data_IF_336352597968
#
_entry.id   IF_336352597968
#
_cell.length_a   1.000
_cell.length_b   1.000
_cell.length_c   1.000
_cell.angle_alpha   90.00
_cell.angle_beta   90.00
_cell.angle_gamma   90.00
#
_symmetry.space_group_name_H-M   'P 1'
#
loop_
_entity.id
_entity.type
_entity.pdbx_description
1 polymer ?
#
# COMPACT_ATOMS: atom_id res chain seq x y z
N UNK A 1 15.45 -17.11 2.35
CA UNK A 1 15.42 -16.60 1.19
C UNK A 1 14.34 -15.44 0.71
N UNK A 2 13.49 -15.14 0.69
CA UNK A 2 12.48 -14.24 0.95
C UNK A 2 13.20 -12.75 0.67
N UNK A 3 13.87 -12.37 2.40
CA UNK A 3 14.27 -11.77 2.74
C UNK A 3 15.46 -11.30 2.29
N UNK A 4 16.18 -11.71 1.20
CA UNK A 4 17.38 -11.22 0.49
C UNK A 4 16.70 -10.95 -0.89
N UNK A 5 15.45 -11.74 -1.65
CA UNK A 5 14.78 -11.46 -2.89
C UNK A 5 14.32 -10.03 -2.63
N UNK A 6 13.56 -9.47 -1.32
CA UNK A 6 12.62 -8.07 -1.09
C UNK A 6 13.71 -6.62 -1.31
N UNK A 7 15.90 -7.06 -0.83
CA UNK A 7 16.32 -6.30 -0.77
C UNK A 7 17.44 -6.56 -1.97
N UNK A 8 17.28 -7.66 -2.77
CA UNK A 8 17.85 -7.99 -4.22
C UNK A 8 19.18 -7.80 -3.42
N UNK A 9 19.31 -8.63 -2.59
CA UNK A 9 20.90 -9.26 -2.22
C UNK A 9 21.29 -10.14 -2.27
N UNK A 10 21.81 -11.01 -2.45
CA UNK A 10 22.44 -12.20 -2.81
C UNK A 10 22.24 -13.34 -0.86
N UNK A 11 22.58 -13.84 -1.02
CA UNK A 11 22.08 -14.68 0.41
C UNK A 11 23.58 -14.77 1.38
N UNK A 12 24.39 -15.07 0.79
CA UNK A 12 26.16 -14.60 1.17
C UNK A 12 25.94 -13.46 1.65
N UNK A 13 25.62 -12.37 0.82
CA UNK A 13 25.89 -11.14 1.62
C UNK A 13 24.63 -10.62 2.68
N UNK A 14 23.51 -11.52 3.00
CA UNK A 14 22.87 -11.31 4.21
C UNK A 14 23.38 -11.99 4.98
N UNK A 15 24.43 -13.15 4.96
CA UNK A 15 25.17 -13.91 6.43
C UNK A 15 26.18 -13.12 6.74
N UNK A 16 26.69 -11.76 6.01
CA UNK A 16 27.71 -11.01 6.65
C UNK A 16 27.28 -9.98 7.16
N UNK A 17 25.84 -9.63 7.66
CA UNK A 17 25.53 -8.45 8.54
C UNK A 17 25.61 -9.31 9.52
N UNK A 18 25.60 -7.91 10.55
CA UNK A 18 25.71 -8.41 11.91
C UNK A 18 24.38 -9.28 12.13
N UNK A 19 24.32 -10.11 13.74
CA UNK A 19 23.32 -10.46 14.24
C UNK A 19 22.05 -10.18 14.38
N UNK A 20 22.38 -8.80 14.76
CA UNK A 20 21.11 -7.66 15.41
C UNK A 20 20.40 -7.20 14.31
N UNK A 21 21.02 -6.94 12.64
CA UNK A 21 20.51 -6.25 11.73
C UNK A 21 19.89 -7.64 10.83
N UNK A 22 19.98 -9.00 11.13
CA UNK A 22 19.57 -9.75 10.13
C UNK A 22 18.39 -10.27 10.39
N UNK A 23 18.55 -9.99 12.82
CA UNK A 23 17.33 -10.51 13.33
C UNK A 23 16.02 -9.47 13.48
N UNK A 24 16.69 -8.24 13.02
CA UNK A 24 15.74 -7.23 12.70
C UNK A 24 15.23 -7.16 11.03
N UNK A 25 15.60 -7.49 10.39
CA UNK A 25 15.55 -7.78 8.76
C UNK A 25 14.60 -8.97 8.61
N UNK A 26 14.68 -10.07 9.61
CA UNK A 26 13.55 -11.18 9.58
C UNK A 26 12.67 -10.53 10.50
N UNK A 27 12.60 -10.19 11.28
CA UNK A 27 11.13 -9.99 12.75
C UNK A 27 10.43 -8.78 11.69
N UNK A 28 11.18 -7.72 11.06
CA UNK A 28 10.41 -6.75 9.77
C UNK A 28 9.37 -7.74 8.78
N UNK A 29 10.40 -8.14 8.30
CA UNK A 29 9.64 -9.61 6.83
C UNK A 29 8.38 -10.22 7.95
N UNK A 30 8.41 -10.96 8.58
CA UNK A 30 7.67 -11.51 9.24
C UNK A 30 6.45 -10.87 10.05
N UNK A 31 6.94 -9.82 10.33
CA UNK A 31 5.37 -8.95 11.16
C UNK A 31 4.59 -8.10 9.90
N UNK A 32 5.35 -7.81 8.32
CA UNK A 32 4.65 -7.40 7.24
C UNK A 32 4.04 -8.73 6.76
N UNK A 33 4.43 -9.68 6.83
CA UNK A 33 3.52 -11.19 6.61
C UNK A 33 2.02 -11.28 7.40
N UNK A 34 2.43 -10.69 8.79
CA UNK A 34 1.50 -11.27 9.54
C UNK A 34 0.47 -9.88 8.95
N UNK A 35 0.86 -9.10 8.74
CA UNK A 35 0.07 -8.07 8.32
C UNK A 35 -1.46 -8.51 7.74
N UNK A 36 -2.67 -8.30 8.14
CA UNK A 36 -3.69 -8.30 7.03
C UNK A 36 -3.72 -7.54 5.90
N UNK A 37 -3.91 -8.49 4.12
CA UNK A 37 -4.12 -7.56 3.26
C UNK A 37 -5.62 -6.81 2.88
N UNK A 38 -5.97 -6.89 3.56
CA UNK A 38 -7.25 -6.19 3.72
C UNK A 38 -7.61 -4.83 4.43
N UNK A 39 -6.93 -5.21 5.59
CA UNK A 39 -7.20 -3.90 6.68
C UNK A 39 -5.80 -3.41 7.37
N UNK A 40 -4.92 -3.87 6.90
CA UNK A 40 -3.36 -3.25 7.32
C UNK A 40 -3.13 -3.60 8.82
N UNK A 41 -3.90 -3.94 9.43
CA UNK A 41 -3.54 -4.60 11.00
C UNK A 41 -3.01 -6.04 11.32
N UNK A 42 -2.33 -6.31 12.47
CA UNK A 42 -1.99 -7.74 12.67
C UNK A 42 -2.97 -7.91 13.67
N UNK A 43 -2.88 -9.35 14.42
CA UNK A 43 -3.58 -10.15 14.69
C UNK A 43 -3.33 -9.44 15.75
N UNK A 44 -2.28 -9.23 16.57
CA UNK A 44 -1.44 -9.45 18.07
C UNK A 44 -2.13 -7.76 18.49
N UNK A 45 -2.82 -7.29 17.24
CA UNK A 45 -2.75 -5.96 17.98
C UNK A 45 -4.54 -5.80 18.25
N UNK A 46 -5.39 -7.06 18.09
CA UNK A 46 -6.23 -7.34 18.37
C UNK A 46 -6.66 -7.88 19.75
N UNK A 47 -4.94 -8.38 20.47
CA UNK A 47 -5.21 -9.48 21.31
C UNK A 47 -5.01 -9.30 22.25
N UNK A 48 -5.85 -9.17 23.70
CA UNK A 48 -5.40 -8.37 24.73
C UNK A 48 -4.70 -8.99 25.59
N UNK A 49 -4.45 -10.42 24.98
CA UNK A 49 -3.16 -11.37 26.20
C UNK A 49 -2.02 -10.66 26.11
N UNK A 50 -1.83 -9.93 24.29
CA UNK A 50 -0.63 -9.73 24.18
C UNK A 50 -0.05 -8.08 23.70
N UNK A 51 -0.94 -7.66 25.09
CA UNK A 51 -1.17 -6.17 24.78
C UNK A 51 -2.03 -5.58 24.01
N UNK A 52 -2.73 -5.92 23.11
CA UNK A 52 -3.53 -5.67 21.84
C UNK A 52 -4.98 -5.06 22.66
N UNK A 53 -5.55 -4.54 21.69
CA UNK A 53 -6.88 -3.97 22.20
C UNK A 53 -8.36 -4.41 21.02
N UNK A 54 -9.30 -4.71 21.38
CA UNK A 54 -10.47 -4.97 20.38
C UNK A 54 -11.06 -4.17 20.00
N UNK A 55 -10.56 -2.44 20.65
CA UNK A 55 -10.48 -1.35 20.16
C UNK A 55 -9.72 -0.73 19.59
N UNK A 56 -8.74 -1.18 19.29
CA UNK A 56 -7.65 -0.97 18.82
C UNK A 56 -7.83 -0.08 17.72
N UNK A 57 -8.85 0.30 16.74
CA UNK A 57 -8.78 0.61 15.63
C UNK A 57 -10.52 0.85 15.71
N UNK A 58 -10.76 2.12 14.92
CA UNK A 58 -12.28 2.34 14.52
C UNK A 58 -12.10 2.62 12.69
N UNK A 59 -13.26 2.28 12.14
CA UNK A 59 -13.15 2.76 11.16
C UNK A 59 -13.43 3.71 10.60
N UNK A 60 -13.05 4.80 9.19
CA UNK A 60 -12.92 6.26 8.93
C UNK A 60 -12.99 6.35 7.56
N UNK A 61 -13.86 7.60 6.92
CA UNK A 61 -13.60 7.30 5.65
C UNK A 61 -12.78 8.54 5.14
N UNK A 62 -11.86 7.63 4.75
CA UNK A 62 -10.80 8.94 3.57
C UNK A 62 -11.62 9.01 2.30
N UNK A 63 -11.37 10.14 1.96
CA UNK A 63 -11.75 10.74 0.79
C UNK A 63 -10.23 11.48 0.00
N UNK A 64 -10.27 10.50 -1.35
CA UNK A 64 -8.83 10.32 -1.98
C UNK A 64 -9.34 11.77 -3.13
N UNK A 65 -8.53 13.27 -2.88
CA UNK A 65 -8.99 13.69 -4.03
C UNK A 65 -8.44 14.05 -5.41
N UNK A 66 -7.61 12.93 -5.52
CA UNK A 66 -6.81 12.63 -7.20
C UNK A 66 -8.42 11.83 -7.50
N UNK A 67 -8.87 10.94 -6.66
CA UNK A 67 -9.92 9.80 -7.28
C UNK A 67 -11.55 11.01 -7.70
N UNK A 68 -11.42 11.65 -6.58
CA UNK A 68 -12.79 12.97 -6.76
C UNK A 68 -12.63 13.63 -7.63
N UNK A 69 -10.96 13.92 -8.16
CA UNK A 69 -11.19 14.83 -9.42
C UNK A 69 -11.09 14.18 -10.96
N UNK A 70 -10.84 13.05 -10.76
CA UNK A 70 -10.72 12.11 -11.80
C UNK A 70 -12.07 11.46 -12.31
N UNK A 71 -13.22 11.00 -11.08
CA UNK A 71 -13.96 11.19 -10.96
C UNK A 71 -15.11 12.32 -11.67
N UNK A 72 -14.85 13.68 -11.23
CA UNK A 72 -15.70 14.61 -11.82
C UNK A 72 -15.51 15.13 -12.78
N UNK A 73 -14.56 14.66 -13.28
CA UNK A 73 -14.01 14.78 -14.74
C UNK A 73 -14.63 13.84 -15.76
N UNK A 74 -14.81 12.91 -15.44
CA UNK A 74 -15.12 11.36 -16.08
C UNK A 74 -17.18 12.08 -16.03
N UNK A 75 -17.52 12.28 -14.62
CA UNK A 75 -19.05 12.70 -14.87
C UNK A 75 -19.30 13.31 -15.55
N UNK A 76 -18.35 15.03 -15.96
CA UNK A 76 -18.59 16.33 -16.80
C UNK A 76 -18.26 15.65 -18.58
N UNK A 77 -17.56 14.73 -19.13
CA UNK A 77 -17.85 13.92 -20.39
C UNK A 77 -19.40 13.57 -20.92
N UNK A 78 -19.83 14.54 -21.88
CA UNK A 78 -20.73 13.87 -22.71
C UNK A 78 -20.63 12.75 -23.17
N UNK A 79 -21.89 11.84 -23.76
CA UNK A 79 -22.22 11.03 -24.63
C UNK A 79 -21.08 10.88 -25.96
N UNK A 80 -21.02 12.05 -26.42
CA UNK A 80 -20.07 12.41 -27.60
C UNK A 80 -19.07 12.87 -27.46
N UNK A 81 -18.37 13.12 -26.60
CA UNK A 81 -16.95 13.50 -25.83
C UNK A 81 -16.57 11.89 -25.65
N UNK A 82 -16.94 11.02 -24.66
CA UNK A 82 -16.87 9.48 -24.43
C UNK A 82 -16.84 8.70 -25.94
N UNK A 83 -17.64 9.17 -27.08
CA UNK A 83 -17.40 8.41 -28.38
C UNK A 83 -16.23 8.70 -29.59
N UNK A 84 -15.74 10.42 -29.11
CA UNK A 84 -14.75 10.71 -29.87
C UNK A 84 -13.28 10.19 -28.93
N UNK A 85 -13.56 9.77 -27.77
CA UNK A 85 -12.28 9.27 -26.95
C UNK A 85 -11.53 7.93 -27.37
N UNK A 86 -12.55 6.94 -27.82
CA UNK A 86 -13.02 5.70 -28.36
C UNK A 86 -13.03 4.66 -26.93
N UNK A 87 -12.93 3.57 -27.01
CA UNK A 87 -11.99 2.41 -26.29
C UNK A 87 -10.65 2.45 -26.13
N UNK A 88 -10.46 1.80 -24.61
CA UNK A 88 -9.47 1.78 -23.90
C UNK A 88 -8.75 3.11 -23.41
N UNK A 89 -9.60 4.15 -23.38
CA UNK A 89 -8.49 5.20 -22.67
C UNK A 89 -8.73 5.37 -21.40
N UNK A 90 -7.79 6.03 -20.70
CA UNK A 90 -8.19 5.59 -18.96
C UNK A 90 -7.98 7.40 -18.64
N UNK A 91 -8.38 8.05 -18.27
CA UNK A 91 -8.31 9.57 -17.66
C UNK A 91 -7.59 9.16 -16.11
N UNK A 92 -6.11 9.80 -16.62
CA UNK A 92 -5.15 9.78 -15.39
C UNK A 92 -4.43 11.44 -14.82
N UNK A 93 -4.16 11.48 -14.31
CA UNK A 93 -3.79 13.17 -13.30
C UNK A 93 -2.39 12.90 -13.73
N UNK A 94 -2.29 14.36 -14.07
CA UNK A 94 -0.86 14.62 -14.49
C UNK A 94 -0.46 16.01 -13.56
N UNK A 95 0.81 15.81 -12.99
CA UNK A 95 1.28 17.55 -12.16
C UNK A 95 1.15 18.53 -13.22
N UNK A 96 0.45 19.45 -12.75
CA UNK A 96 0.81 21.25 -13.07
C UNK A 96 1.74 21.61 -13.33
N UNK A 97 2.49 21.74 -14.68
CA UNK A 97 4.09 22.33 -14.82
C UNK A 97 3.93 23.35 -14.17
N UNK A 98 4.68 24.16 -13.75
CA UNK A 98 4.68 25.67 -13.13
C UNK A 98 4.88 26.00 -14.46
N UNK A 99 4.25 27.26 -14.99
CA UNK A 99 4.25 28.43 -16.27
C UNK A 99 5.95 29.26 -15.56
#
# INVERSE_FOLDING_TARGET
MEVCERYGIPHSEFLKWSKDDRDKALALHLRKRSTCKHCGTRPEEWDERRGGSRNAYVPDIDRCRGCEQMQAYDASLSPEDRKELGRGIYIVLRRRREV
#
